data_IF_117753577454
#
_entry.id   IF_117753577454
#
_cell.length_a   1.000
_cell.length_b   1.000
_cell.length_c   1.000
_cell.angle_alpha   90.00
_cell.angle_beta   90.00
_cell.angle_gamma   90.00
#
_symmetry.space_group_name_H-M   'P 1'
#
loop_
_entity.id
_entity.type
_entity.pdbx_description
1 polymer ?
#
# COMPACT_ATOMS: atom_id res chain seq x y z
N UNK A 1 -23.10 17.09 -17.84
CA UNK A 1 -22.01 17.52 -16.99
C UNK A 1 -20.83 16.06 -16.15
N UNK A 2 -19.87 16.12 -16.45
CA UNK A 2 -19.26 15.54 -15.67
C UNK A 2 -18.93 15.68 -14.22
N UNK A 3 -18.61 14.56 -13.76
CA UNK A 3 -18.51 14.36 -12.19
C UNK A 3 -17.76 14.31 -11.27
N UNK A 4 -17.38 15.77 -10.80
CA UNK A 4 -16.11 16.36 -10.39
C UNK A 4 -16.41 15.84 -8.77
N UNK A 5 -15.22 15.00 -7.95
CA UNK A 5 -15.34 14.61 -6.16
C UNK A 5 -15.15 15.92 -5.82
N UNK A 6 -15.59 16.33 -4.63
CA UNK A 6 -15.89 17.07 -3.68
C UNK A 6 -14.79 16.60 -2.64
N UNK A 7 -13.57 17.05 -2.43
CA UNK A 7 -12.88 16.71 -1.50
C UNK A 7 -13.32 17.91 -0.27
N UNK A 8 -13.99 17.45 0.40
CA UNK A 8 -14.78 17.84 1.66
C UNK A 8 -14.01 18.32 2.72
N UNK A 9 -12.66 17.79 3.08
CA UNK A 9 -11.44 18.18 3.92
C UNK A 9 -9.99 18.63 3.51
N UNK A 10 -9.56 19.50 3.16
CA UNK A 10 -8.02 19.91 3.33
C UNK A 10 -7.35 18.53 3.68
N UNK A 11 -6.47 18.14 3.04
CA UNK A 11 -6.11 16.59 3.21
C UNK A 11 -4.84 17.23 3.43
N UNK A 12 -4.20 17.43 5.07
CA UNK A 12 -2.90 17.29 4.53
C UNK A 12 -1.72 15.77 5.17
N UNK A 13 -0.55 15.92 4.46
CA UNK A 13 0.11 14.90 4.71
C UNK A 13 0.15 13.87 6.09
N UNK A 14 0.32 15.14 7.13
CA UNK A 14 -0.28 14.39 8.39
C UNK A 14 -1.19 14.06 8.76
N UNK A 15 -2.53 14.18 8.35
CA UNK A 15 -3.91 13.60 8.62
C UNK A 15 -4.06 12.37 7.79
N UNK A 16 -3.25 11.96 6.71
CA UNK A 16 -3.06 10.43 5.82
C UNK A 16 -2.86 9.48 7.06
N UNK A 17 -1.94 9.70 7.95
CA UNK A 17 -1.64 8.61 8.69
C UNK A 17 -2.94 8.06 9.69
N UNK A 18 -3.80 9.01 9.94
CA UNK A 18 -5.15 8.60 10.94
C UNK A 18 -5.78 8.27 9.84
N UNK A 19 -5.92 8.23 8.55
CA UNK A 19 -6.52 7.79 7.24
C UNK A 19 -6.73 7.03 6.74
N UNK A 20 -5.45 6.50 6.49
CA UNK A 20 -5.13 4.96 6.17
C UNK A 20 -5.87 3.68 6.45
N UNK A 21 -6.53 4.24 7.85
CA UNK A 21 -6.48 3.04 7.97
C UNK A 21 -5.27 2.35 8.92
N UNK A 22 -5.92 2.13 10.49
CA UNK A 22 -4.38 0.97 11.03
C UNK A 22 -4.81 -0.36 10.50
N UNK A 23 -3.89 -0.57 9.63
CA UNK A 23 -3.33 -2.34 8.65
C UNK A 23 -2.68 -2.07 9.73
N UNK A 24 -3.51 -2.82 11.25
CA UNK A 24 -2.29 -3.12 12.08
C UNK A 24 -1.00 -3.87 11.86
N UNK A 25 0.11 -3.42 12.44
CA UNK A 25 1.13 -3.53 11.72
C UNK A 25 1.39 -5.18 11.99
N UNK A 26 0.81 -5.88 12.85
CA UNK A 26 0.60 -7.39 13.42
C UNK A 26 -0.08 -7.65 12.09
N UNK A 27 -1.24 -7.30 11.52
CA UNK A 27 -1.72 -8.38 10.23
C UNK A 27 -0.49 -7.76 9.20
N UNK A 28 0.03 -6.98 8.56
CA UNK A 28 0.78 -6.44 7.88
C UNK A 28 2.18 -7.87 7.64
N UNK A 29 2.34 -7.90 9.29
CA UNK A 29 3.54 -8.70 9.27
C UNK A 29 3.28 -10.14 9.34
N UNK A 30 2.11 -10.55 9.53
CA UNK A 30 1.63 -11.68 9.63
C UNK A 30 1.08 -12.50 8.92
N UNK A 31 0.06 -11.99 7.85
CA UNK A 31 -0.30 -12.53 7.06
C UNK A 31 0.46 -12.77 5.85
N UNK A 32 1.26 -12.55 5.27
CA UNK A 32 2.40 -13.06 4.37
C UNK A 32 2.38 -14.22 4.70
N UNK A 33 2.61 -14.59 5.93
CA UNK A 33 2.39 -16.64 6.17
C UNK A 33 1.59 -16.87 6.31
N UNK A 34 0.41 -16.96 5.22
CA UNK A 34 -0.40 -17.28 5.16
C UNK A 34 -1.12 -17.84 3.73
N UNK A 35 0.14 -16.89 2.92
CA UNK A 35 -0.04 -17.48 1.45
C UNK A 35 1.80 -18.03 1.12
N UNK A 36 1.65 -18.87 -0.22
CA UNK A 36 3.03 -19.25 -0.64
C UNK A 36 4.01 -18.21 -0.38
N UNK A 37 5.27 -18.32 -0.19
CA UNK A 37 6.66 -17.45 -0.63
C UNK A 37 6.77 -17.21 -1.35
N UNK A 38 7.07 -15.67 -1.96
CA UNK A 38 7.16 -15.10 -3.29
C UNK A 38 8.58 -15.39 -4.04
N UNK A 39 8.63 -15.92 -4.78
CA UNK A 39 9.63 -16.53 -6.12
C UNK A 39 9.71 -15.79 -7.32
N UNK A 40 10.93 -15.79 -7.82
CA UNK A 40 11.55 -14.94 -8.48
C UNK A 40 10.09 -15.14 -10.22
N UNK A 41 9.78 -13.78 -10.15
CA UNK A 41 9.05 -13.53 -11.46
C UNK A 41 7.51 -13.33 -10.96
N UNK A 42 7.53 -13.22 -9.73
CA UNK A 42 5.94 -13.03 -9.07
C UNK A 42 5.95 -11.50 -9.22
N UNK A 43 4.63 -11.01 -9.37
CA UNK A 43 4.19 -9.69 -9.44
C UNK A 43 3.10 -9.62 -8.67
N UNK A 44 3.26 -8.37 -7.31
CA UNK A 44 2.27 -8.51 -6.33
C UNK A 44 1.60 -6.81 -7.06
N UNK A 45 0.71 -6.36 -6.37
CA UNK A 45 -0.48 -5.39 -6.59
C UNK A 45 -0.54 -4.82 -5.08
N UNK A 46 0.24 -3.75 -4.63
CA UNK A 46 -0.29 -2.95 -3.50
C UNK A 46 -1.16 -2.19 -3.70
N UNK A 47 -2.61 -2.45 -3.86
CA UNK A 47 -3.81 -1.38 -4.14
C UNK A 47 -3.87 -0.64 -3.24
N UNK A 48 -3.80 0.83 -3.68
CA UNK A 48 -4.32 1.84 -2.67
C UNK A 48 -3.28 2.25 -1.21
N UNK A 49 -2.05 1.88 -2.03
CA UNK A 49 -0.66 1.47 -1.00
C UNK A 49 -0.25 2.92 0.15
N UNK A 50 -1.23 4.01 0.00
CA UNK A 50 -1.04 4.91 0.99
C UNK A 50 0.12 5.05 0.97
N UNK A 51 0.93 5.37 2.49
CA UNK A 51 2.04 5.41 2.87
C UNK A 51 3.18 4.64 2.99
N UNK A 52 2.19 3.31 1.77
CA UNK A 52 3.70 1.67 1.35
C UNK A 52 4.18 1.02 2.43
N UNK A 53 3.28 1.66 3.63
CA UNK A 53 3.43 0.13 4.72
C UNK A 53 3.58 -1.05 4.49
N UNK A 54 2.91 -1.89 3.69
CA UNK A 54 2.96 -2.66 3.45
C UNK A 54 3.90 -3.21 1.78
N UNK A 55 4.10 -1.97 1.13
CA UNK A 55 5.09 -2.41 0.11
C UNK A 55 6.26 -2.53 0.72
N UNK A 56 6.95 -1.59 1.66
CA UNK A 56 7.60 -1.58 2.84
C UNK A 56 8.15 -2.73 3.75
N UNK A 57 7.41 -3.79 3.84
CA UNK A 57 7.25 -4.49 5.01
C UNK A 57 7.62 -5.73 3.93
N UNK A 58 6.72 -5.89 2.58
CA UNK A 58 7.41 -7.35 1.88
C UNK A 58 8.85 -7.04 1.53
N UNK A 59 9.46 -5.86 0.88
CA UNK A 59 10.44 -5.21 0.34
C UNK A 59 11.63 -5.74 1.70
N UNK A 60 10.97 -5.85 3.12
CA UNK A 60 11.93 -5.68 3.84
C UNK A 60 12.63 -7.68 4.26
N UNK A 61 11.71 -8.48 3.88
CA UNK A 61 11.52 -10.13 3.65
C UNK A 61 12.78 -9.97 2.60
N UNK A 62 13.47 -9.29 2.12
CA UNK A 62 14.15 -9.07 0.90
C UNK A 62 13.62 -9.78 -0.49
N UNK A 63 12.99 -10.03 -0.44
CA UNK A 63 12.54 -11.09 -2.18
C UNK A 63 13.11 -10.88 -3.32
N UNK A 64 13.84 -12.08 -3.91
CA UNK A 64 14.43 -11.90 -4.87
C UNK A 64 13.72 -12.10 -5.95
N UNK A 65 13.83 -10.80 -7.12
CA UNK A 65 13.65 -11.74 -8.65
C UNK A 65 11.76 -11.02 -8.43
N UNK A 66 11.25 -10.04 -7.37
CA UNK A 66 10.00 -10.27 -7.96
C UNK A 66 9.51 -8.43 -8.21
N UNK A 67 8.25 -8.16 -8.61
CA UNK A 67 7.94 -7.12 -9.19
C UNK A 67 6.74 -6.43 -8.54
N UNK A 68 6.73 -4.81 -7.38
CA UNK A 68 6.19 -4.86 -7.02
C UNK A 68 5.10 -3.42 -7.93
N UNK A 69 3.74 -3.57 -7.87
CA UNK A 69 3.21 -2.16 -8.56
C UNK A 69 2.37 -1.94 -7.45
N UNK A 70 2.96 -0.75 -6.85
CA UNK A 70 2.61 -0.09 -5.72
C UNK A 70 1.18 1.28 -6.50
N UNK A 71 0.01 0.85 -6.43
CA UNK A 71 -0.87 1.81 -7.02
C UNK A 71 -1.56 2.84 -5.93
N UNK A 72 -2.16 4.07 -6.48
CA UNK A 72 -3.11 4.80 -5.20
C UNK A 72 -4.11 5.88 -6.41
N UNK A 73 -5.07 6.03 -5.89
CA UNK A 73 -5.44 6.47 -6.64
C UNK A 73 -5.53 8.44 -6.59
N UNK A 74 -4.65 8.93 -5.43
CA UNK A 74 -4.69 10.15 -4.92
C UNK A 74 -2.94 10.55 -5.20
N UNK A 75 -2.70 11.41 -6.27
CA UNK A 75 -1.26 11.55 -6.48
C UNK A 75 -0.34 12.19 -5.65
N UNK A 76 -1.08 12.46 -4.84
CA UNK A 76 -0.32 12.48 -2.88
C UNK A 76 0.58 11.64 -2.75
N UNK A 77 0.22 10.28 -3.19
CA UNK A 77 1.17 9.38 -2.34
C UNK A 77 1.85 8.64 -3.73
N UNK A 78 2.17 8.95 -4.60
CA UNK A 78 2.52 8.44 -5.96
C UNK A 78 4.02 9.55 -6.17
#
# INVERSE_FOLDING_TARGET
MPFTLIKVTKLYAEHFAELQGDANEAAIKYCPSWIPAFKEGDAIYDNACGLEAVTETIMATNPTGIRIYATNISPQFI
#
